data_IF_359654323040
#
_entry.id   IF_359654323040
#
_cell.length_a   1.000
_cell.length_b   1.000
_cell.length_c   1.000
_cell.angle_alpha   90.00
_cell.angle_beta   90.00
_cell.angle_gamma   90.00
#
_symmetry.space_group_name_H-M   'P 1'
#
loop_
_entity.id
_entity.type
_entity.pdbx_description
1 polymer ?
#
# COMPACT_ATOMS: atom_id res chain seq x y z
N UNK A 1 21.36 18.64 33.53
CA UNK A 1 20.24 18.28 34.39
C UNK A 1 19.75 16.99 33.48
N UNK A 2 19.69 15.96 34.24
CA UNK A 2 19.12 15.11 33.18
C UNK A 2 17.30 15.17 33.23
N UNK A 3 17.03 15.06 31.61
CA UNK A 3 15.71 14.63 30.96
C UNK A 3 15.49 13.38 31.08
N UNK A 4 13.93 13.15 31.26
CA UNK A 4 14.21 11.93 31.13
C UNK A 4 12.46 11.60 29.71
N UNK A 5 12.21 11.14 28.66
CA UNK A 5 11.13 11.20 28.06
C UNK A 5 9.97 9.90 28.82
N UNK A 6 8.83 9.89 28.32
CA UNK A 6 7.80 8.92 28.92
C UNK A 6 8.13 7.31 28.70
N UNK A 7 9.21 6.90 27.99
CA UNK A 7 9.58 5.66 28.11
C UNK A 7 10.34 5.15 28.71
N UNK A 8 11.57 6.54 29.98
CA UNK A 8 12.29 6.27 30.64
C UNK A 8 13.47 6.77 29.92
N UNK A 9 13.77 6.58 28.89
CA UNK A 9 15.34 7.09 28.13
C UNK A 9 15.64 8.28 28.60
N UNK A 10 16.72 8.73 29.20
CA UNK A 10 17.29 9.72 29.61
C UNK A 10 18.03 10.21 28.25
N UNK A 11 18.34 12.19 28.53
CA UNK A 11 18.97 13.04 27.93
C UNK A 11 19.81 13.96 29.31
N UNK A 12 21.16 14.19 28.74
CA UNK A 12 21.90 14.99 29.63
C UNK A 12 21.36 16.69 29.18
N UNK A 13 20.93 18.03 29.26
CA UNK A 13 20.87 18.95 29.73
C UNK A 13 21.67 19.96 30.00
N UNK A 14 22.40 21.09 29.27
CA UNK A 14 23.00 22.08 29.98
C UNK A 14 22.75 23.30 29.13
N UNK A 15 22.56 24.64 30.08
CA UNK A 15 22.10 25.74 29.07
C UNK A 15 22.12 27.27 30.36
N UNK A 16 21.65 28.08 29.95
CA UNK A 16 21.40 29.17 30.37
C UNK A 16 20.22 30.25 29.93
N UNK A 17 19.78 30.85 30.91
CA UNK A 17 19.05 32.16 30.18
C UNK A 17 19.21 33.60 30.55
N UNK A 18 19.81 34.33 29.72
CA UNK A 18 19.94 35.37 30.23
C UNK A 18 18.52 36.36 30.01
N UNK A 19 18.75 36.94 31.12
CA UNK A 19 17.51 38.18 31.70
C UNK A 19 18.05 39.07 31.79
N UNK A 20 19.12 39.91 31.19
CA UNK A 20 19.50 41.05 31.23
C UNK A 20 18.21 42.01 30.75
N UNK A 21 17.48 41.71 29.39
CA UNK A 21 16.10 42.19 29.07
C UNK A 21 15.20 41.15 29.70
N UNK A 22 14.91 41.43 30.92
CA UNK A 22 13.60 40.91 31.35
C UNK A 22 12.31 40.37 30.48
N UNK A 23 12.30 41.45 29.66
CA UNK A 23 11.33 41.22 28.49
C UNK A 23 11.26 40.70 27.05
N UNK A 24 12.67 40.20 26.82
CA UNK A 24 13.09 39.59 25.93
C UNK A 24 14.09 38.87 26.47
N UNK A 25 13.82 37.71 27.33
CA UNK A 25 14.84 37.16 27.98
C UNK A 25 15.38 35.92 26.33
N UNK A 26 17.21 35.81 26.46
CA UNK A 26 17.80 35.19 25.55
C UNK A 26 17.45 34.13 26.11
N UNK A 27 17.76 32.61 25.67
CA UNK A 27 18.23 30.91 25.77
C UNK A 27 19.37 30.52 25.03
N UNK A 28 20.02 29.46 25.65
CA UNK A 28 20.44 28.52 25.03
C UNK A 28 20.26 27.30 25.98
N UNK A 29 19.83 26.17 24.71
CA UNK A 29 19.72 25.22 25.47
C UNK A 29 20.40 24.00 24.59
N UNK A 30 21.49 23.24 25.53
CA UNK A 30 21.71 22.20 25.06
C UNK A 30 21.95 20.64 25.00
N UNK A 31 21.52 19.66 24.51
CA UNK A 31 20.49 18.40 25.08
C UNK A 31 21.95 17.50 23.99
N UNK A 32 22.01 16.26 24.97
CA UNK A 32 22.83 15.12 24.15
C UNK A 32 22.14 13.71 25.16
N UNK A 33 21.87 12.54 24.15
CA UNK A 33 20.85 11.39 24.15
C UNK A 33 22.05 10.08 23.24
N UNK A 34 21.73 9.47 24.15
CA UNK A 34 21.92 8.18 23.54
C UNK A 34 20.70 7.10 22.56
N UNK A 35 19.65 7.60 23.69
CA UNK A 35 18.07 7.12 23.19
C UNK A 35 17.33 7.98 23.45
N UNK A 36 16.92 8.81 22.69
CA UNK A 36 15.60 10.03 23.59
C UNK A 36 14.15 9.35 22.31
N UNK A 37 13.32 9.33 23.41
CA UNK A 37 11.53 9.02 22.25
C UNK A 37 11.91 10.77 21.97
N UNK A 38 11.84 10.75 20.41
CA UNK A 38 12.17 12.01 20.01
C UNK A 38 11.11 12.70 19.20
N UNK A 39 9.84 11.72 18.80
CA UNK A 39 9.12 11.87 17.88
C UNK A 39 7.57 10.79 18.25
N UNK A 40 6.82 11.20 18.70
CA UNK A 40 5.33 10.36 19.25
C UNK A 40 4.17 11.28 17.74
N UNK A 41 3.77 11.12 16.75
CA UNK A 41 3.39 12.15 15.62
C UNK A 41 2.30 10.77 14.76
N UNK A 42 0.83 11.54 15.20
CA UNK A 42 0.17 10.96 14.32
C UNK A 42 -0.22 11.81 12.55
N UNK A 43 -1.07 11.24 12.37
CA UNK A 43 -1.58 11.55 10.47
C UNK A 43 -2.13 13.21 11.08
N UNK A 44 -3.00 13.30 12.20
CA UNK A 44 -3.19 14.73 12.24
C UNK A 44 -2.21 16.20 12.92
N UNK A 45 -1.55 15.61 13.16
CA UNK A 45 -0.33 16.43 13.64
C UNK A 45 0.40 16.94 12.70
N UNK A 46 0.55 15.89 11.98
CA UNK A 46 1.73 16.63 10.72
C UNK A 46 1.37 15.94 9.54
N UNK A 47 0.76 16.85 8.16
CA UNK A 47 0.17 16.47 7.41
C UNK A 47 1.58 15.87 5.93
N UNK A 48 2.68 15.84 6.39
CA UNK A 48 4.17 15.77 5.41
C UNK A 48 4.91 14.30 5.89
N UNK A 49 4.67 14.18 7.40
CA UNK A 49 5.09 13.08 7.90
C UNK A 49 4.65 12.47 9.40
N UNK A 50 4.42 11.48 9.96
CA UNK A 50 4.26 10.95 10.93
C UNK A 50 4.43 10.04 11.64
N UNK A 51 4.85 9.68 12.90
CA UNK A 51 5.45 8.26 13.40
C UNK A 51 6.19 8.40 14.44
N UNK A 52 6.73 7.24 14.70
CA UNK A 52 7.23 7.05 16.09
C UNK A 52 9.23 7.32 15.83
N UNK A 53 9.76 8.59 16.49
CA UNK A 53 11.55 8.49 16.35
C UNK A 53 12.17 8.04 17.82
N UNK A 54 13.02 6.89 17.87
CA UNK A 54 14.37 7.20 18.84
C UNK A 54 14.99 7.59 17.96
N UNK A 55 15.92 8.57 18.55
CA UNK A 55 17.13 9.10 19.03
C UNK A 55 18.30 9.10 19.53
N UNK A 56 19.64 8.88 18.21
CA UNK A 56 20.66 9.12 19.23
C UNK A 56 21.57 10.15 18.86
N UNK A 57 22.11 11.53 19.50
CA UNK A 57 23.00 12.98 18.68
C UNK A 57 22.46 13.68 20.06
N UNK A 58 23.14 15.26 19.51
CA UNK A 58 22.53 16.20 20.02
C UNK A 58 21.72 17.20 19.26
N UNK A 59 21.22 17.84 20.41
CA UNK A 59 20.45 19.07 19.99
C UNK A 59 20.98 20.55 20.43
N UNK A 60 20.81 21.78 19.99
CA UNK A 60 21.04 22.99 20.14
C UNK A 60 19.73 23.75 20.25
N UNK A 61 18.92 24.03 20.62
CA UNK A 61 17.77 25.58 20.89
C UNK A 61 18.32 26.68 21.21
N UNK A 62 18.58 27.56 20.78
CA UNK A 62 18.77 28.90 21.27
C UNK A 62 17.44 30.09 20.52
N UNK A 63 17.24 30.88 21.31
CA UNK A 63 17.00 32.20 20.30
C UNK A 63 16.06 32.73 21.91
N UNK A 64 15.34 33.42 21.42
CA UNK A 64 14.61 34.51 22.64
C UNK A 64 13.05 34.18 21.84
N UNK A 65 12.25 35.18 22.89
CA UNK A 65 10.97 34.36 22.57
C UNK A 65 9.86 35.05 21.29
N UNK A 66 10.55 35.45 20.59
CA UNK A 66 10.51 36.00 19.16
C UNK A 66 10.98 34.89 18.24
N UNK A 67 12.48 34.64 18.20
CA UNK A 67 12.73 33.91 17.23
C UNK A 67 13.19 32.67 17.74
N UNK A 68 13.03 31.29 17.75
CA UNK A 68 13.85 30.25 17.97
C UNK A 68 14.83 29.60 17.10
N UNK A 69 15.90 29.57 17.05
CA UNK A 69 16.49 28.24 15.92
C UNK A 69 16.86 26.90 16.78
N UNK A 70 16.18 26.01 16.65
CA UNK A 70 16.81 24.47 16.45
C UNK A 70 17.50 23.95 16.06
N UNK A 71 18.58 23.49 16.20
CA UNK A 71 19.93 22.59 15.29
C UNK A 71 19.88 21.32 16.11
N UNK A 72 19.89 20.10 15.23
CA UNK A 72 20.22 18.86 15.64
C UNK A 72 20.56 17.61 14.81
N UNK A 73 22.22 17.10 15.73
CA UNK A 73 22.62 16.25 14.45
C UNK A 73 22.75 14.89 15.14
N UNK A 74 22.31 13.54 14.59
CA UNK A 74 22.55 12.78 15.22
C UNK A 74 21.73 11.56 13.79
N UNK A 75 21.25 10.21 14.54
CA UNK A 75 20.96 9.20 13.93
C UNK A 75 19.40 8.48 14.54
N UNK A 76 18.65 7.79 13.55
CA UNK A 76 17.57 7.17 14.22
C UNK A 76 18.12 5.76 14.77
N UNK A 77 17.13 5.12 15.42
CA UNK A 77 17.42 4.24 16.27
C UNK A 77 16.42 3.03 16.00
N UNK A 78 16.46 2.20 16.58
CA UNK A 78 15.14 0.35 16.06
C UNK A 78 14.20 1.50 16.94
N UNK A 79 12.93 0.43 16.51
CA UNK A 79 11.98 0.94 16.39
C UNK A 79 11.30 2.31 16.06
N UNK A 80 11.80 3.22 15.42
CA UNK A 80 11.59 4.31 14.56
C UNK A 80 10.70 3.81 13.19
N UNK A 81 9.44 4.06 13.32
CA UNK A 81 8.63 4.21 11.88
C UNK A 81 8.04 5.68 11.58
N UNK A 82 8.83 5.82 10.56
CA UNK A 82 8.35 6.91 9.86
C UNK A 82 7.24 6.70 8.34
N UNK A 83 6.01 7.65 8.35
CA UNK A 83 4.69 7.16 7.56
C UNK A 83 5.26 8.56 6.68
N UNK A 84 4.98 8.60 5.56
CA UNK A 84 4.77 9.61 4.61
C UNK A 84 3.57 9.48 3.54
N UNK A 85 2.56 9.92 3.88
CA UNK A 85 1.40 10.25 2.89
C UNK A 85 1.48 10.84 1.72
N UNK A 86 1.15 10.40 0.42
CA UNK A 86 1.12 11.43 -0.42
C UNK A 86 -0.21 11.32 -0.89
N UNK A 87 -1.07 10.63 -0.97
CA UNK A 87 -2.29 11.54 -0.58
C UNK A 87 -3.21 12.55 -0.05
N UNK A 88 -2.86 13.69 -0.85
CA UNK A 88 -3.71 14.60 -0.52
C UNK A 88 -4.74 15.45 -0.91
N UNK A 89 -5.75 14.46 -0.17
CA UNK A 89 -7.12 14.62 -0.82
C UNK A 89 -8.40 14.71 0.41
N UNK A 90 -8.16 14.57 1.65
CA UNK A 90 -9.30 14.81 2.44
C UNK A 90 -9.28 15.41 3.88
N UNK A 91 -7.99 16.67 3.55
CA UNK A 91 -7.43 17.27 4.37
C UNK A 91 -6.95 18.82 4.58
N UNK A 92 -8.53 19.50 3.87
CA UNK A 92 -8.72 21.04 3.87
C UNK A 92 -9.12 21.14 5.58
N UNK A 93 -8.72 21.56 6.41
CA UNK A 93 -8.65 22.18 7.31
C UNK A 93 -6.64 22.95 8.01
N UNK A 94 -6.52 23.66 7.69
CA UNK A 94 -5.49 24.51 8.01
C UNK A 94 -5.24 24.73 9.28
N UNK A 95 -4.56 24.02 10.09
CA UNK A 95 -3.87 24.27 11.49
C UNK A 95 -2.79 24.66 12.00
N UNK A 96 -2.57 25.54 12.59
CA UNK A 96 -1.26 26.45 13.06
C UNK A 96 -0.10 24.97 13.67
N UNK A 97 0.97 24.82 13.59
CA UNK A 97 2.05 23.91 13.69
C UNK A 97 1.91 24.55 15.60
N UNK A 98 1.27 23.01 16.22
CA UNK A 98 1.92 23.16 17.36
C UNK A 98 2.67 22.46 18.22
N UNK A 99 4.04 22.53 18.90
CA UNK A 99 4.84 21.98 19.56
C UNK A 99 4.17 22.10 20.96
N UNK A 100 3.34 21.07 21.33
CA UNK A 100 2.93 20.37 22.48
C UNK A 100 4.68 20.33 23.50
N UNK A 101 4.69 20.99 24.36
CA UNK A 101 5.19 21.43 25.58
C UNK A 101 3.97 20.97 26.53
N UNK A 102 3.59 20.50 27.45
CA UNK A 102 2.66 20.02 28.47
C UNK A 102 2.28 21.65 29.15
N UNK A 103 0.87 21.70 28.86
CA UNK A 103 0.47 22.68 30.10
C UNK A 103 -1.08 23.14 30.04
N UNK A 104 -2.01 22.61 31.44
CA UNK A 104 -3.13 22.31 31.15
C UNK A 104 -3.99 23.28 30.48
N UNK A 105 -5.29 22.72 30.54
CA UNK A 105 -6.45 23.51 30.13
C UNK A 105 -6.83 24.87 31.19
N UNK A 106 -6.66 25.96 29.84
CA UNK A 106 -7.84 27.07 30.40
C UNK A 106 -7.94 27.87 29.06
N UNK A 107 -9.15 27.42 28.26
CA UNK A 107 -9.92 27.89 27.45
C UNK A 107 -10.02 29.32 28.24
N UNK A 108 -9.71 30.84 27.43
CA UNK A 108 -10.20 32.13 27.75
C UNK A 108 -9.72 32.60 26.63
N UNK A 109 -11.08 33.15 25.54
CA UNK A 109 -11.05 33.46 24.38
C UNK A 109 -10.00 34.77 24.68
N UNK A 110 -8.93 35.27 24.24
CA UNK A 110 -8.68 36.81 24.38
C UNK A 110 -8.67 36.77 22.23
N UNK A 111 -9.34 38.10 21.99
CA UNK A 111 -9.76 38.61 21.07
C UNK A 111 -7.97 39.38 20.38
N UNK A 112 -8.42 39.26 18.92
CA UNK A 112 -7.00 39.83 18.17
C UNK A 112 -6.32 41.02 18.70
N UNK A 113 -5.69 40.98 19.18
CA UNK A 113 -4.43 41.92 19.56
C UNK A 113 -2.29 41.81 18.96
N UNK A 114 -2.84 41.88 17.67
CA UNK A 114 -1.34 41.36 17.14
C UNK A 114 -0.53 40.50 17.01
N UNK A 115 -0.78 39.22 16.64
CA UNK A 115 0.08 38.15 16.74
C UNK A 115 1.48 39.03 16.31
N UNK A 116 2.07 38.77 17.68
CA UNK A 116 3.90 38.97 17.62
C UNK A 116 4.15 37.94 16.56
N UNK A 117 4.26 37.61 15.22
CA UNK A 117 4.99 36.45 14.66
C UNK A 117 6.32 35.70 15.12
N UNK A 118 6.28 35.18 16.07
CA UNK A 118 7.33 33.68 16.85
C UNK A 118 7.60 33.01 15.71
N UNK A 119 8.62 33.21 15.03
CA UNK A 119 9.34 32.60 14.19
C UNK A 119 10.25 31.23 14.62
N UNK A 120 10.38 29.76 13.56
CA UNK A 120 10.73 29.11 14.45
C UNK A 120 11.97 28.44 13.07
N UNK A 121 13.09 28.39 13.15
CA UNK A 121 14.16 27.99 11.85
C UNK A 121 14.57 26.15 12.84
N UNK A 122 14.53 25.47 12.39
CA UNK A 122 15.16 23.67 12.33
C UNK A 122 15.98 23.61 11.55
N UNK A 123 17.03 23.28 12.07
CA UNK A 123 18.06 22.49 11.09
C UNK A 123 18.59 20.95 11.33
N UNK A 124 18.02 20.11 10.94
CA UNK A 124 17.84 18.74 11.38
C UNK A 124 19.14 18.17 10.03
N UNK A 125 20.64 17.54 10.80
CA UNK A 125 21.46 16.54 10.22
C UNK A 125 20.87 15.16 10.29
N UNK A 126 20.42 14.38 10.17
CA UNK A 126 20.09 13.07 10.27
C UNK A 126 20.39 11.83 9.35
N UNK A 127 21.16 11.39 10.37
CA UNK A 127 21.40 10.14 9.64
C UNK A 127 20.71 8.89 9.92
N UNK A 128 19.88 8.33 8.81
CA UNK A 128 19.07 7.62 8.66
C UNK A 128 19.99 6.17 8.88
N UNK A 129 19.31 5.16 9.44
CA UNK A 129 20.14 3.67 10.06
C UNK A 129 19.30 2.50 9.82
N UNK A 130 19.40 1.49 8.80
CA UNK A 130 18.50 0.34 8.31
C UNK A 130 17.37 -0.21 9.07
N UNK A 131 17.59 0.06 10.68
CA UNK A 131 17.02 -0.03 11.84
C UNK A 131 15.72 0.51 12.16
N UNK A 132 15.71 1.63 11.09
CA UNK A 132 14.29 2.66 10.74
C UNK A 132 13.35 2.33 9.81
N UNK A 133 12.19 2.02 10.09
CA UNK A 133 11.12 1.65 9.03
C UNK A 133 10.60 3.07 8.23
N UNK A 134 11.03 3.06 7.10
CA UNK A 134 10.14 4.08 6.37
C UNK A 134 9.16 3.39 5.60
N UNK A 135 7.64 4.14 5.24
CA UNK A 135 6.44 3.71 4.96
C UNK A 135 5.94 4.80 3.75
N UNK A 136 5.92 4.83 3.18
CA UNK A 136 5.33 5.42 1.53
C UNK A 136 4.31 4.96 1.29
N UNK A 137 2.92 6.57 1.90
CA UNK A 137 1.42 5.37 1.34
C UNK A 137 0.73 5.99 0.48
N UNK A 138 0.80 5.71 -0.56
CA UNK A 138 0.17 5.91 -1.90
C UNK A 138 -1.49 6.53 -2.20
N UNK A 139 -1.80 5.31 -1.24
CA UNK A 139 -3.66 5.28 -0.76
C UNK A 139 -3.98 4.13 0.10
N UNK A 140 -3.99 4.96 1.44
CA UNK A 140 -4.17 4.28 2.51
C UNK A 140 -5.65 2.99 2.58
N UNK A 141 -6.61 3.26 1.29
CA UNK A 141 -7.87 3.04 1.66
C UNK A 141 -7.83 1.12 0.78
N UNK A 142 -6.70 1.46 -0.21
CA UNK A 142 -6.70 0.16 -0.88
C UNK A 142 -5.09 -0.48 -0.36
N UNK A 143 -4.31 -0.17 0.77
CA UNK A 143 -3.19 -0.60 0.99
C UNK A 143 -1.79 -0.22 0.22
N UNK A 144 -2.30 0.63 -0.81
CA UNK A 144 -1.19 0.91 -1.39
C UNK A 144 0.23 1.53 -0.83
N UNK A 145 1.13 0.72 -0.55
CA UNK A 145 1.90 1.06 0.68
C UNK A 145 3.65 0.46 0.12
N UNK A 146 4.62 1.39 -0.08
CA UNK A 146 5.99 1.21 -0.10
C UNK A 146 6.10 1.12 1.30
N UNK A 147 7.21 0.29 1.94
CA UNK A 147 7.80 -0.14 3.28
C UNK A 147 9.03 -0.55 3.15
N UNK A 148 10.00 0.17 3.23
CA UNK A 148 11.10 -0.01 3.45
C UNK A 148 11.87 0.30 4.60
N UNK A 149 13.38 -0.50 4.52
CA UNK A 149 14.33 0.02 5.75
C UNK A 149 15.67 0.34 4.63
N UNK A 150 16.34 1.05 5.04
CA UNK A 150 17.45 1.82 4.36
C UNK A 150 19.01 2.81 4.95
N UNK A 151 19.43 3.28 4.13
CA UNK A 151 20.60 4.05 4.96
C UNK A 151 20.15 5.49 4.04
N UNK A 152 20.54 6.83 5.00
CA UNK A 152 20.64 8.18 4.32
C UNK A 152 21.58 8.77 4.82
N UNK A 153 21.65 10.19 4.55
CA UNK A 153 22.17 11.41 5.23
C UNK A 153 21.39 12.37 4.69
N UNK A 154 20.34 12.71 5.98
CA UNK A 154 19.36 13.65 5.01
C UNK A 154 19.34 15.05 6.07
N UNK A 155 19.62 16.51 4.98
CA UNK A 155 19.86 17.61 5.99
C UNK A 155 18.28 18.00 5.85
N UNK A 156 17.76 18.83 6.72
CA UNK A 156 16.33 18.65 6.65
C UNK A 156 16.16 20.17 7.38
N UNK A 157 15.51 21.07 6.81
CA UNK A 157 15.36 22.82 6.90
C UNK A 157 14.22 22.86 7.11
N UNK A 158 13.59 23.40 8.33
CA UNK A 158 12.49 24.88 8.33
C UNK A 158 12.58 26.02 8.40
N UNK A 159 12.42 27.11 7.20
CA UNK A 159 13.07 28.27 7.53
C UNK A 159 11.91 29.45 8.15
N UNK A 160 12.11 30.21 9.02
CA UNK A 160 11.53 31.95 9.31
C UNK A 160 10.04 31.41 8.88
N UNK A 161 9.66 31.13 7.58
CA UNK A 161 8.77 31.53 6.91
C UNK A 161 7.62 30.14 6.91
N UNK A 162 8.27 28.86 7.74
CA UNK A 162 7.55 27.75 7.85
C UNK A 162 7.69 26.42 6.56
N UNK A 163 8.96 27.20 5.38
CA UNK A 163 9.11 26.51 4.71
C UNK A 163 9.51 25.43 4.89
N UNK A 164 9.63 23.98 4.55
CA UNK A 164 10.42 22.66 4.54
C UNK A 164 11.40 22.63 3.14
N UNK A 165 11.85 21.87 4.14
CA UNK A 165 13.11 21.60 2.64
C UNK A 165 14.25 20.47 2.69
N UNK A 166 14.26 19.42 1.95
CA UNK A 166 14.96 17.97 2.74
C UNK A 166 15.78 17.93 1.36
N UNK A 167 17.08 17.90 1.66
CA UNK A 167 18.31 17.54 0.96
C UNK A 167 18.87 16.01 1.16
N UNK A 168 19.06 14.78 0.11
CA UNK A 168 19.63 13.77 0.42
C UNK A 168 19.24 12.83 -0.18
N UNK A 169 20.61 11.86 -0.25
CA UNK A 169 20.04 10.38 -0.70
C UNK A 169 19.65 9.31 0.16
N UNK A 170 18.79 8.62 -0.28
CA UNK A 170 18.26 7.30 0.94
C UNK A 170 17.95 6.17 -0.20
N UNK A 171 19.24 5.32 0.80
CA UNK A 171 19.26 4.13 -0.47
C UNK A 171 18.96 2.80 0.26
N UNK A 172 17.85 2.19 -0.26
CA UNK A 172 17.13 0.90 0.36
C UNK A 172 17.56 -0.34 0.41
N UNK A 173 17.88 -0.96 1.51
CA UNK A 173 18.42 -2.36 1.39
C UNK A 173 17.44 -3.30 1.40
N UNK A 174 16.17 -3.11 1.91
CA UNK A 174 15.43 -4.45 1.91
C UNK A 174 13.83 -3.41 2.21
N UNK A 175 12.73 -4.09 1.32
CA UNK A 175 11.38 -3.60 1.47
C UNK A 175 10.40 -4.59 0.88
N UNK A 176 9.42 -4.21 0.64
CA UNK A 176 7.94 -4.45 -0.20
C UNK A 176 7.21 -3.56 -0.72
N UNK A 177 6.54 -3.86 -1.57
CA UNK A 177 5.71 -2.49 -2.60
C UNK A 177 4.45 -3.35 -2.69
N UNK A 178 3.53 -3.29 -1.96
CA UNK A 178 2.22 -3.29 -2.17
C UNK A 178 1.42 -3.12 -3.20
N UNK A 179 2.00 -3.94 -4.81
CA UNK A 179 0.81 -3.52 -5.52
C UNK A 179 -0.55 -3.82 -5.71
N UNK A 180 -1.77 -2.62 -6.03
CA UNK A 180 -2.73 -2.77 -5.93
C UNK A 180 -3.31 -2.12 -7.03
N UNK A 181 -4.00 -2.74 -7.62
CA UNK A 181 -4.73 -2.43 -9.18
C UNK A 181 -6.28 -2.55 -8.95
N UNK A 182 -7.11 -1.75 -8.59
CA UNK A 182 -8.46 -1.58 -8.04
C UNK A 182 -8.59 -2.97 -7.39
N UNK A 183 -9.91 -3.79 -6.82
CA UNK A 183 -10.00 -4.37 -6.65
C UNK A 183 -9.57 -6.26 -6.92
N UNK A 184 -8.88 -5.83 -7.76
CA UNK A 184 -8.50 -7.32 -8.89
C UNK A 184 -6.65 -8.05 -8.20
N UNK A 185 -6.40 -6.94 -8.22
CA UNK A 185 -5.01 -7.39 -7.96
C UNK A 185 -4.46 -6.55 -6.33
N UNK A 186 -3.97 -7.90 -5.74
CA UNK A 186 -3.11 -7.27 -4.54
C UNK A 186 -2.08 -8.36 -4.15
N UNK A 187 -1.15 -7.44 -4.82
CA UNK A 187 0.37 -8.19 -5.09
C UNK A 187 1.22 -7.62 -3.93
N UNK A 188 2.08 -8.63 -3.08
CA UNK A 188 3.38 -7.88 -2.39
C UNK A 188 4.51 -8.09 -3.59
N UNK A 189 4.91 -6.95 -3.98
CA UNK A 189 6.52 -7.10 -4.83
C UNK A 189 7.82 -6.79 -3.81
N UNK A 190 8.64 -7.99 -3.98
CA UNK A 190 10.00 -7.27 -2.67
C UNK A 190 11.21 -6.50 -3.80
N UNK A 191 11.05 -5.52 -3.39
CA UNK A 191 11.93 -4.33 -3.89
C UNK A 191 13.93 -4.87 -3.63
N UNK A 192 14.26 -4.51 -4.72
CA UNK A 192 15.41 -5.07 -4.92
C UNK A 192 16.64 -4.05 -4.45
N UNK A 193 17.34 -4.50 -3.94
CA UNK A 193 17.82 -3.44 -3.14
C UNK A 193 19.00 -2.75 -3.61
N UNK A 194 19.27 -1.41 -3.32
CA UNK A 194 19.94 -0.41 -3.97
C UNK A 194 18.86 0.65 -4.72
N UNK A 195 17.86 0.53 -4.54
CA UNK A 195 16.44 1.48 -5.20
C UNK A 195 16.67 2.63 -3.92
N UNK A 196 16.49 3.63 -4.74
CA UNK A 196 16.80 5.47 -4.60
C UNK A 196 15.73 6.33 -4.56
N UNK A 197 15.90 6.85 -2.99
CA UNK A 197 14.68 7.96 -3.39
C UNK A 197 16.02 9.01 -2.95
N UNK A 198 15.92 9.93 -3.56
CA UNK A 198 16.10 11.49 -3.73
C UNK A 198 16.11 12.62 -3.41
N UNK A 199 16.04 13.73 -2.18
CA UNK A 199 15.76 14.95 -2.44
C UNK A 199 16.52 16.03 -2.80
N UNK A 200 16.20 17.29 -3.15
CA UNK A 200 16.83 17.92 -4.20
C UNK A 200 16.64 19.92 -3.34
N UNK A 201 15.57 19.34 -1.88
CA UNK A 201 15.10 21.10 -1.76
C UNK A 201 13.39 20.97 -1.39
N UNK A 202 12.48 20.80 -2.53
CA UNK A 202 11.20 20.43 -1.87
C UNK A 202 11.10 18.98 -1.46
N UNK A 203 10.17 18.99 -0.05
CA UNK A 203 10.07 17.65 0.08
C UNK A 203 8.89 16.54 -0.86
N UNK A 204 8.07 17.67 -1.56
CA UNK A 204 7.28 16.79 -2.53
C UNK A 204 7.84 16.51 -4.15
N UNK A 205 8.72 16.97 -4.36
CA UNK A 205 9.64 17.15 -5.74
C UNK A 205 10.65 15.74 -5.43
N UNK A 206 10.57 15.00 -4.62
CA UNK A 206 11.26 13.89 -4.22
C UNK A 206 11.31 13.17 -5.80
N UNK A 207 12.58 12.56 -5.89
CA UNK A 207 12.73 11.45 -7.14
C UNK A 207 12.70 9.98 -6.70
N UNK A 208 12.43 9.30 -7.54
CA UNK A 208 12.13 7.54 -7.19
C UNK A 208 13.03 7.01 -8.42
N UNK A 209 13.86 5.95 -8.04
CA UNK A 209 13.89 4.96 -9.01
C UNK A 209 14.14 3.89 -8.29
N UNK A 210 13.18 2.73 -8.07
CA UNK A 210 12.90 1.71 -7.16
C UNK A 210 12.66 0.49 -8.15
N UNK A 211 13.27 -0.50 -8.22
CA UNK A 211 12.67 -1.94 -8.69
C UNK A 211 12.46 -2.83 -7.78
N UNK A 212 11.18 -3.55 -7.99
CA UNK A 212 10.39 -4.60 -7.38
C UNK A 212 9.97 -5.66 -7.74
N UNK A 213 10.55 -6.81 -7.26
CA UNK A 213 10.29 -7.78 -8.27
C UNK A 213 9.02 -9.12 -7.52
N UNK A 214 7.70 -9.53 -8.11
CA UNK A 214 6.91 -10.62 -7.95
C UNK A 214 7.35 -11.94 -8.54
N UNK A 215 7.76 -12.84 -7.66
CA UNK A 215 8.43 -14.76 -8.52
C UNK A 215 6.78 -15.55 -8.83
N UNK A 216 6.68 -15.90 -9.87
CA UNK A 216 5.35 -16.85 -10.06
C UNK A 216 6.19 -18.08 -11.01
N UNK A 217 5.17 -18.88 -11.02
CA UNK A 217 5.84 -20.05 -12.41
C UNK A 217 4.72 -19.62 -13.22
N UNK A 218 5.33 -19.80 -14.48
CA UNK A 218 3.77 -19.95 -15.73
C UNK A 218 4.84 -20.53 -16.74
N UNK A 219 3.91 -21.16 -17.70
CA UNK A 219 3.95 -22.15 -18.73
C UNK A 219 4.05 -20.89 -19.68
N UNK A 220 5.17 -21.26 -20.25
CA UNK A 220 5.78 -20.04 -21.28
C UNK A 220 4.99 -21.08 -23.13
N UNK A 221 4.41 -21.77 -23.18
CA UNK A 221 3.84 -22.33 -24.00
C UNK A 221 3.09 -21.30 -25.30
N UNK A 222 2.19 -20.58 -24.43
CA UNK A 222 1.38 -19.23 -25.30
C UNK A 222 2.33 -18.58 -25.81
N UNK A 223 3.27 -18.38 -25.52
CA UNK A 223 3.87 -17.32 -26.47
C UNK A 223 4.93 -18.17 -27.32
N UNK A 224 4.90 -19.21 -27.27
CA UNK A 224 5.55 -20.04 -28.57
C UNK A 224 4.56 -20.73 -29.33
N UNK A 225 3.28 -20.13 -29.11
CA UNK A 225 2.26 -21.06 -30.28
C UNK A 225 2.50 -20.80 -31.61
N UNK A 226 3.10 -20.18 -32.32
CA UNK A 226 3.73 -19.38 -33.68
C UNK A 226 4.77 -20.06 -33.77
N UNK A 227 5.71 -20.88 -33.05
CA UNK A 227 6.71 -21.55 -33.12
C UNK A 227 6.98 -23.05 -33.39
N UNK A 228 7.54 -23.55 -34.27
CA UNK A 228 7.69 -25.60 -34.41
C UNK A 228 8.05 -25.78 -33.11
N UNK A 229 7.61 -26.75 -32.27
CA UNK A 229 7.72 -27.55 -31.35
C UNK A 229 6.91 -26.68 -30.05
N UNK A 230 6.47 -25.94 -30.09
CA UNK A 230 5.38 -24.81 -29.10
C UNK A 230 5.22 -25.95 -27.80
N UNK A 231 4.74 -27.20 -28.15
CA UNK A 231 4.71 -28.10 -27.20
C UNK A 231 5.76 -28.33 -26.07
N UNK A 232 6.97 -28.40 -26.49
CA UNK A 232 8.13 -28.63 -25.62
C UNK A 232 8.12 -27.46 -24.42
N UNK A 233 7.08 -26.11 -24.45
CA UNK A 233 7.05 -25.00 -23.72
C UNK A 233 6.06 -25.58 -22.37
N UNK A 234 5.45 -26.62 -22.74
CA UNK A 234 4.80 -27.02 -21.76
C UNK A 234 4.61 -27.03 -20.06
N UNK A 235 6.17 -27.19 -20.18
CA UNK A 235 6.45 -27.03 -18.18
C UNK A 235 6.96 -25.62 -17.47
N UNK A 236 6.15 -25.67 -16.42
CA UNK A 236 6.36 -24.07 -16.03
C UNK A 236 7.15 -23.83 -15.66
N UNK A 237 7.97 -22.73 -15.94
CA UNK A 237 9.37 -22.01 -15.30
C UNK A 237 9.10 -20.98 -14.46
N UNK A 238 10.67 -20.41 -14.15
CA UNK A 238 10.31 -19.55 -12.76
C UNK A 238 9.97 -18.10 -14.07
N UNK A 239 8.99 -17.19 -13.51
CA UNK A 239 9.23 -15.87 -14.13
C UNK A 239 8.81 -14.90 -12.77
N UNK A 240 10.01 -13.38 -13.01
CA UNK A 240 9.79 -12.52 -12.00
C UNK A 240 8.92 -11.28 -13.09
N UNK A 241 7.73 -11.21 -13.06
CA UNK A 241 6.79 -9.93 -12.80
C UNK A 241 7.73 -8.41 -11.99
N UNK A 242 8.47 -7.67 -12.86
CA UNK A 242 9.15 -6.59 -12.53
C UNK A 242 8.54 -5.28 -12.87
N UNK A 243 8.10 -4.20 -11.39
CA UNK A 243 7.79 -3.36 -11.76
C UNK A 243 8.86 -2.43 -11.38
N UNK A 244 9.39 -1.30 -12.62
CA UNK A 244 10.30 0.15 -12.13
C UNK A 244 9.15 1.35 -12.02
N UNK A 245 9.82 1.59 -10.68
CA UNK A 245 8.97 3.36 -10.53
C UNK A 245 10.24 4.25 -10.15
N UNK A 246 9.84 4.95 -11.44
CA UNK A 246 10.74 6.22 -11.95
C UNK A 246 10.37 7.67 -11.33
N UNK A 247 11.12 8.31 -11.75
CA UNK A 247 10.52 10.02 -11.81
C UNK A 247 9.98 10.36 -10.67
N UNK A 248 8.73 11.36 -10.24
CA UNK A 248 8.71 12.18 -8.87
C UNK A 248 7.89 11.01 -7.72
N UNK A 249 8.51 11.08 -6.36
CA UNK A 249 7.89 10.36 -5.56
C UNK A 249 6.42 10.40 -5.28
N UNK A 250 5.50 11.35 -5.92
CA UNK A 250 4.07 11.83 -5.56
C UNK A 250 3.23 11.15 -6.93
N UNK A 251 4.14 10.96 -7.84
CA UNK A 251 3.69 10.55 -9.04
C UNK A 251 4.44 9.82 -9.83
N UNK A 252 4.91 8.64 -9.62
CA UNK A 252 5.67 7.87 -10.37
C UNK A 252 5.24 7.35 -11.90
N UNK A 253 6.15 7.46 -12.58
CA UNK A 253 6.11 6.56 -13.65
C UNK A 253 6.19 5.20 -13.52
N UNK A 254 5.28 4.27 -13.87
CA UNK A 254 5.40 2.91 -13.63
C UNK A 254 5.55 2.36 -14.96
N UNK A 255 6.83 1.95 -14.94
CA UNK A 255 6.72 0.38 -16.05
C UNK A 255 6.98 -0.95 -15.69
N UNK A 256 6.58 -1.89 -16.62
CA UNK A 256 6.51 -3.69 -16.24
C UNK A 256 7.35 -3.80 -17.16
N UNK A 257 8.49 -5.10 -16.29
CA UNK A 257 8.99 -5.61 -17.31
C UNK A 257 8.57 -7.28 -16.90
N UNK A 258 9.07 -8.34 -17.78
CA UNK A 258 8.80 -9.92 -16.89
C UNK A 258 10.23 -10.01 -17.54
N UNK A 259 11.13 -10.89 -16.53
CA UNK A 259 12.29 -11.56 -16.75
C UNK A 259 11.82 -12.80 -16.41
N UNK A 260 12.52 -14.14 -17.18
CA UNK A 260 12.65 -15.49 -17.12
C UNK A 260 14.29 -15.67 -17.18
N UNK A 261 14.57 -15.82 -15.78
CA UNK A 261 15.23 -16.17 -15.29
C UNK A 261 16.39 -17.86 -15.38
N UNK A 262 16.98 -17.59 -16.02
CA UNK A 262 17.80 -18.46 -16.27
C UNK A 262 17.08 -19.78 -17.94
N UNK A 263 16.44 -18.53 -17.98
CA UNK A 263 15.90 -19.08 -19.81
C UNK A 263 17.05 -18.68 -20.91
N UNK A 264 17.51 -19.21 -21.96
CA UNK A 264 18.16 -18.69 -22.84
C UNK A 264 17.49 -19.22 -24.53
N UNK A 265 18.15 -17.96 -25.65
CA UNK A 265 17.58 -18.35 -26.81
C UNK A 265 15.91 -18.34 -27.41
N UNK A 266 15.44 -18.47 -28.13
CA UNK A 266 14.15 -17.79 -28.88
C UNK A 266 12.78 -17.40 -27.74
N UNK A 267 12.90 -17.79 -26.75
CA UNK A 267 12.17 -17.88 -25.56
C UNK A 267 12.44 -16.51 -25.05
N UNK A 268 13.85 -16.45 -24.77
CA UNK A 268 14.12 -14.96 -24.39
C UNK A 268 14.14 -13.97 -25.10
N UNK A 269 14.51 -14.30 -26.61
CA UNK A 269 14.73 -13.11 -27.58
C UNK A 269 12.82 -12.67 -27.65
N UNK A 270 11.31 -13.63 -27.63
CA UNK A 270 10.38 -13.34 -27.83
C UNK A 270 10.00 -12.33 -26.77
N UNK A 271 10.19 -12.68 -25.46
CA UNK A 271 9.51 -11.75 -24.11
C UNK A 271 10.79 -10.84 -24.13
N UNK A 272 12.25 -10.73 -24.74
CA UNK A 272 12.56 -9.23 -24.29
C UNK A 272 12.15 -8.29 -26.24
N UNK A 273 11.21 -8.70 -27.26
CA UNK A 273 10.86 -7.89 -28.01
C UNK A 273 9.80 -7.61 -27.75
N UNK A 274 9.28 -7.85 -26.49
CA UNK A 274 8.08 -6.90 -26.54
C UNK A 274 7.84 -5.52 -26.53
N UNK A 275 6.93 -5.19 -27.09
CA UNK A 275 6.65 -3.58 -26.83
C UNK A 275 5.65 -3.71 -25.80
N UNK A 276 5.71 -2.13 -25.28
CA UNK A 276 5.45 -1.53 -23.89
C UNK A 276 3.80 -2.26 -23.25
N UNK A 277 2.57 -2.14 -24.50
CA UNK A 277 1.79 -2.58 -24.06
C UNK A 277 1.78 -4.23 -23.84
N UNK A 278 2.66 -5.53 -25.24
CA UNK A 278 2.50 -6.13 -25.19
C UNK A 278 3.08 -6.66 -23.03
N UNK A 279 4.22 -5.83 -22.88
CA UNK A 279 4.72 -6.16 -21.39
C UNK A 279 3.68 -5.68 -20.61
N UNK A 280 2.83 -4.58 -20.68
CA UNK A 280 1.61 -4.71 -20.00
C UNK A 280 0.38 -5.93 -19.96
N UNK A 281 -0.39 -6.20 -20.68
CA UNK A 281 -0.89 -7.07 -20.99
C UNK A 281 -0.25 -8.79 -20.67
N UNK A 282 0.71 -8.87 -20.85
CA UNK A 282 1.63 -9.94 -20.43
C UNK A 282 1.65 -10.90 -18.77
N UNK A 283 2.28 -8.80 -18.39
CA UNK A 283 2.35 -8.70 -17.01
C UNK A 283 1.07 -8.61 -16.09
N UNK A 284 -0.10 -8.01 -16.41
CA UNK A 284 -1.26 -8.32 -16.16
C UNK A 284 -1.72 -9.67 -15.84
N UNK A 285 -1.96 -10.39 -17.01
CA UNK A 285 -2.19 -11.57 -17.28
C UNK A 285 -1.32 -12.58 -15.86
N UNK A 286 0.37 -11.92 -16.04
CA UNK A 286 0.92 -13.67 -15.38
C UNK A 286 0.18 -13.06 -13.66
N UNK A 287 -0.20 -11.79 -13.15
CA UNK A 287 -0.62 -11.51 -11.98
C UNK A 287 -1.96 -11.74 -11.55
N UNK A 288 -3.16 -12.05 -12.59
CA UNK A 288 -4.15 -12.46 -11.98
C UNK A 288 -4.51 -14.25 -12.67
N UNK A 289 -3.74 -14.92 -13.73
CA UNK A 289 -3.75 -16.12 -13.68
C UNK A 289 -2.52 -16.69 -13.67
N UNK A 290 -1.33 -15.73 -13.52
CA UNK A 290 0.05 -17.17 -13.29
C UNK A 290 -0.36 -17.68 -14.94
N UNK A 291 -0.29 -17.17 -15.82
CA UNK A 291 -0.10 -17.55 -17.25
C UNK A 291 0.07 -16.43 -18.51
N UNK A 292 0.83 -16.86 -19.26
CA UNK A 292 1.09 -15.33 -20.62
C UNK A 292 0.04 -15.85 -21.43
N UNK A 293 -0.49 -14.68 -21.90
CA UNK A 293 -1.07 -14.49 -22.82
C UNK A 293 -1.33 -14.94 -24.30
N UNK A 294 -1.63 -15.89 -25.27
CA UNK A 294 -1.14 -16.36 -26.43
C UNK A 294 -1.12 -15.44 -27.36
N UNK A 295 -0.14 -15.12 -28.10
CA UNK A 295 0.10 -14.15 -29.60
C UNK A 295 -0.69 -14.75 -30.54
N UNK A 296 -1.93 -13.62 -30.43
CA UNK A 296 -2.48 -13.60 -32.25
C UNK A 296 -2.02 -12.72 -32.93
N UNK A 297 -1.02 -13.22 -33.73
CA UNK A 297 -0.69 -12.11 -35.29
C UNK A 297 -1.93 -11.74 -35.68
N UNK A 298 -2.11 -10.62 -35.82
CA UNK A 298 -3.54 -9.96 -36.60
C UNK A 298 -2.78 -10.28 -38.16
N UNK A 299 -2.90 -11.53 -38.37
CA UNK A 299 -3.32 -11.43 -40.48
C UNK A 299 -4.39 -11.18 -40.35
N UNK A 300 -4.97 -10.35 -41.38
CA UNK A 300 -5.98 -10.49 -41.71
C UNK A 300 -5.88 -11.99 -43.14
N UNK A 301 -5.76 -12.86 -43.02
CA UNK A 301 -6.15 -13.61 -44.46
C UNK A 301 -7.96 -14.10 -44.58
N UNK A 302 -8.08 -13.85 -45.26
CA UNK A 302 -9.76 -13.91 -45.34
C UNK A 302 -9.47 -15.42 -46.30
N UNK A 303 -10.16 -16.39 -45.46
CA UNK A 303 -10.98 -16.58 -46.73
C UNK A 303 -11.45 -18.41 -45.69
N UNK A 304 -12.37 -18.46 -45.11
CA UNK A 304 -13.32 -20.09 -44.99
C UNK A 304 -12.59 -20.89 -44.10
N UNK A 305 -13.36 -20.44 -42.86
CA UNK A 305 -13.31 -21.90 -41.66
C UNK A 305 -13.81 -21.28 -40.60
N UNK A 306 -15.18 -21.10 -39.87
CA UNK A 306 -15.61 -20.26 -38.50
C UNK A 306 -14.53 -20.62 -37.59
N UNK A 307 -14.25 -19.68 -37.04
CA UNK A 307 -13.04 -19.52 -35.98
C UNK A 307 -12.88 -17.62 -35.55
N UNK A 308 -13.38 -16.53 -35.50
CA UNK A 308 -13.42 -15.65 -35.86
C UNK A 308 -14.30 -14.75 -34.87
N UNK A 309 -14.84 -15.06 -33.85
CA UNK A 309 -15.72 -14.39 -32.95
C UNK A 309 -15.08 -14.61 -31.52
N UNK A 310 -13.71 -14.43 -30.88
CA UNK A 310 -13.57 -15.00 -29.27
C UNK A 310 -12.59 -13.86 -28.81
N UNK A 311 -12.19 -12.73 -29.68
CA UNK A 311 -11.25 -11.77 -29.18
C UNK A 311 -12.10 -10.55 -29.54
N UNK A 312 -13.07 -9.99 -30.64
CA UNK A 312 -13.67 -8.79 -30.54
C UNK A 312 -14.92 -8.71 -29.58
N UNK A 313 -15.00 -9.92 -28.82
CA UNK A 313 -15.88 -9.86 -27.45
C UNK A 313 -15.24 -9.54 -25.94
N UNK A 314 -14.14 -9.81 -26.40
CA UNK A 314 -13.20 -9.77 -24.91
C UNK A 314 -12.62 -8.61 -24.62
N UNK A 315 -11.70 -8.15 -25.93
CA UNK A 315 -11.08 -6.82 -26.05
C UNK A 315 -12.15 -5.47 -26.09
N UNK A 316 -13.14 -5.80 -26.50
CA UNK A 316 -14.50 -4.83 -26.40
C UNK A 316 -14.86 -4.92 -25.36
N UNK A 317 -15.32 -5.87 -24.77
CA UNK A 317 -15.83 -5.91 -23.21
C UNK A 317 -14.65 -5.52 -22.56
N UNK A 318 -13.11 -5.60 -22.92
CA UNK A 318 -12.33 -5.22 -21.36
C UNK A 318 -12.29 -3.56 -21.26
N UNK A 319 -12.47 -3.43 -23.19
CA UNK A 319 -12.56 -1.49 -22.81
C UNK A 319 -13.85 -1.28 -22.72
N UNK A 320 -14.96 -1.85 -22.73
CA UNK A 320 -16.29 -1.42 -22.24
C UNK A 320 -16.55 -1.44 -20.72
N UNK A 321 -16.34 -2.72 -19.62
CA UNK A 321 -16.10 -2.90 -18.66
C UNK A 321 -15.16 -1.30 -17.97
N UNK A 322 -13.53 -1.20 -18.95
CA UNK A 322 -13.01 -0.44 -18.40
C UNK A 322 -13.68 0.84 -18.18
N UNK A 323 -14.28 0.99 -19.05
CA UNK A 323 -15.34 2.28 -19.43
C UNK A 323 -17.02 2.56 -18.62
N UNK A 324 -17.35 1.55 -18.39
CA UNK A 324 -18.64 1.41 -17.78
C UNK A 324 -18.52 1.35 -16.20
N UNK A 325 -17.92 1.01 -15.77
CA UNK A 325 -17.92 0.52 -14.28
C UNK A 325 -18.27 1.55 -13.22
N UNK A 326 -19.81 1.96 -13.10
CA UNK A 326 -20.14 2.53 -12.20
C UNK A 326 -19.99 1.69 -10.74
N UNK A 327 -20.06 3.08 -9.60
CA UNK A 327 -19.53 2.58 -8.06
C UNK A 327 -19.98 1.43 -7.31
N UNK A 328 -20.62 0.74 -7.51
CA UNK A 328 -21.54 -0.26 -7.21
C UNK A 328 -21.62 -1.79 -6.54
N UNK A 329 -21.19 -2.31 -8.07
CA UNK A 329 -20.97 -3.87 -8.62
C UNK A 329 -19.59 -4.36 -8.43
N UNK A 330 -18.78 -5.04 -7.99
CA UNK A 330 -17.73 -5.61 -8.50
C UNK A 330 -18.04 -6.86 -8.71
N UNK A 331 -17.61 -7.76 -10.29
CA UNK A 331 -17.62 -9.13 -10.60
C UNK A 331 -16.31 -9.49 -10.65
N UNK A 332 -15.88 -10.59 -10.88
CA UNK A 332 -14.81 -11.90 -10.95
C UNK A 332 -15.33 -12.98 -11.76
N UNK A 333 -15.05 -13.26 -13.19
CA UNK A 333 -15.36 -14.36 -13.85
C UNK A 333 -13.86 -14.80 -14.14
N UNK A 334 -13.77 -16.06 -14.01
CA UNK A 334 -12.52 -17.01 -13.94
C UNK A 334 -12.75 -18.25 -14.35
N UNK A 335 -12.33 -18.46 -15.82
CA UNK A 335 -12.36 -20.25 -16.82
C UNK A 335 -11.59 -20.84 -17.09
N UNK A 336 -11.71 -22.13 -16.14
CA UNK A 336 -10.92 -22.87 -16.24
C UNK A 336 -11.07 -24.01 -17.14
N UNK A 337 -10.26 -24.49 -18.00
CA UNK A 337 -10.59 -25.29 -19.17
C UNK A 337 -10.73 -26.53 -18.56
N UNK A 338 -11.03 -27.49 -18.74
CA UNK A 338 -10.77 -28.86 -18.39
C UNK A 338 -9.70 -29.92 -19.19
N UNK A 339 -9.50 -31.23 -19.13
CA UNK A 339 -8.72 -32.10 -19.14
C UNK A 339 -9.48 -33.11 -19.83
N UNK A 340 -8.65 -34.67 -20.82
CA UNK A 340 -9.75 -35.54 -21.38
C UNK A 340 -10.28 -36.61 -20.01
N UNK A 341 -10.40 -35.80 -18.63
CA UNK A 341 -10.35 -36.47 -17.25
C UNK A 341 -11.81 -35.56 -16.50
N UNK A 342 -11.05 -34.45 -16.60
CA UNK A 342 -11.97 -33.39 -16.35
C UNK A 342 -12.95 -32.56 -16.67
N UNK A 343 -14.33 -31.81 -16.07
CA UNK A 343 -15.23 -30.80 -16.50
C UNK A 343 -14.51 -29.67 -17.12
N UNK A 344 -14.68 -28.58 -17.74
CA UNK A 344 -14.84 -27.06 -18.04
C UNK A 344 -15.52 -26.57 -16.71
N UNK A 345 -14.58 -25.85 -15.82
CA UNK A 345 -14.72 -25.21 -14.66
C UNK A 345 -15.09 -23.73 -14.72
N UNK A 346 -16.26 -23.09 -14.56
CA UNK A 346 -16.89 -21.10 -14.78
C UNK A 346 -16.75 -21.00 -13.23
N UNK A 347 -15.72 -20.28 -12.73
CA UNK A 347 -15.97 -19.72 -11.52
C UNK A 347 -16.18 -18.11 -11.28
N UNK A 348 -17.61 -17.84 -10.70
CA UNK A 348 -18.24 -16.80 -10.75
C UNK A 348 -17.92 -16.38 -9.30
N UNK A 349 -17.08 -14.69 -9.04
CA UNK A 349 -17.33 -14.30 -7.43
C UNK A 349 -18.25 -12.95 -8.15
N UNK A 350 -19.10 -12.58 -6.93
CA UNK A 350 -20.29 -11.36 -7.05
C UNK A 350 -20.14 -11.10 -5.67
N UNK A 351 -19.10 -9.48 -5.78
CA UNK A 351 -19.47 -8.62 -4.55
C UNK A 351 -20.48 -7.11 -5.12
N UNK A 352 -21.06 -7.14 -3.76
CA UNK A 352 -21.74 -5.88 -4.10
C UNK A 352 -22.61 -5.33 -2.84
N UNK A 353 -22.26 -3.80 -3.19
CA UNK A 353 -22.70 -3.29 -1.48
C UNK A 353 -23.75 -2.71 -1.72
N UNK A 354 -24.86 -2.80 -1.01
CA UNK A 354 -26.37 -2.06 -1.12
C UNK A 354 -26.79 -1.50 0.08
N UNK A 355 -27.75 -0.03 -0.21
CA UNK A 355 -28.12 0.54 1.33
C UNK A 355 -26.91 1.33 1.72
N UNK A 356 -26.53 1.98 0.61
CA UNK A 356 -25.28 3.10 1.36
C UNK A 356 -23.75 1.90 2.03
N UNK A 357 -23.74 1.53 1.59
CA UNK A 357 -22.76 0.08 2.24
C UNK A 357 -22.99 -0.08 3.61
N UNK A 358 -24.44 -0.95 3.99
CA UNK A 358 -24.92 -1.09 5.24
C UNK A 358 -25.07 -2.78 4.90
N UNK A 359 -25.18 -3.33 3.89
CA UNK A 359 -25.37 -4.76 3.25
C UNK A 359 -24.22 -4.84 2.30
N UNK A 360 -23.38 -5.84 2.37
CA UNK A 360 -22.27 -6.56 1.69
C UNK A 360 -22.59 -7.94 1.45
N UNK A 361 -22.78 -8.35 0.20
CA UNK A 361 -22.87 -9.60 -0.16
C UNK A 361 -22.10 -9.99 -1.25
N UNK A 362 -21.43 -11.41 -0.37
CA UNK A 362 -20.34 -11.95 -1.15
C UNK A 362 -20.83 -13.41 -1.74
N UNK A 363 -20.62 -13.68 -3.42
CA UNK A 363 -21.39 -14.55 -3.15
C UNK A 363 -19.78 -15.74 -4.26
N UNK A 364 -19.38 -16.44 -4.11
CA UNK A 364 -18.39 -17.19 -4.51
C UNK A 364 -18.73 -18.46 -5.30
N UNK A 365 -18.90 -18.66 -6.64
CA UNK A 365 -19.27 -20.68 -6.93
C UNK A 365 -18.77 -20.83 -8.32
N UNK A 366 -18.73 -21.70 -8.49
CA UNK A 366 -18.64 -22.72 -9.77
C UNK A 366 -19.27 -23.16 -10.32
N UNK A 367 -19.43 -23.62 -11.41
CA UNK A 367 -20.37 -24.68 -12.34
C UNK A 367 -19.24 -25.21 -13.43
N UNK A 368 -19.51 -26.91 -13.54
CA UNK A 368 -18.91 -27.74 -13.98
C UNK A 368 -19.74 -27.92 -15.26
N UNK A 369 -19.51 -27.72 -17.13
CA UNK A 369 -19.22 -28.25 -18.10
C UNK A 369 -18.63 -29.18 -18.77
N UNK A 370 -19.65 -29.86 -20.08
CA UNK A 370 -19.21 -30.64 -20.64
C UNK A 370 -17.95 -32.15 -20.92
N UNK A 371 -18.76 -33.22 -20.30
CA UNK A 371 -18.36 -34.16 -20.23
C UNK A 371 -19.21 -34.91 -21.76
N UNK A 372 -18.05 -35.82 -22.06
CA UNK A 372 -18.43 -36.44 -23.15
C UNK A 372 -18.51 -38.17 -23.02
N UNK A 373 -18.85 -38.52 -21.87
CA UNK A 373 -19.30 -40.21 -21.78
C UNK A 373 -20.75 -39.76 -21.55
N UNK A 374 -21.42 -41.04 -22.10
CA UNK A 374 -22.88 -41.07 -22.52
C UNK A 374 -23.27 -41.97 -21.40
N UNK A 375 -23.60 -41.33 -19.92
CA UNK A 375 -24.44 -42.09 -18.94
C UNK A 375 -23.86 -41.04 -17.73
N UNK A 376 -25.39 -40.65 -17.48
CA UNK A 376 -25.63 -39.59 -16.09
C UNK A 376 -26.05 -38.08 -16.74
N UNK A 377 -26.95 -37.90 -17.54
CA UNK A 377 -27.53 -36.70 -17.97
C UNK A 377 -28.12 -36.38 -16.50
N UNK A 378 -27.38 -35.67 -15.47
CA UNK A 378 -27.72 -35.07 -14.40
C UNK A 378 -27.22 -33.90 -13.85
N UNK A 379 -27.86 -32.48 -14.13
CA UNK A 379 -27.92 -31.34 -13.46
C UNK A 379 -26.38 -30.51 -13.10
N UNK A 380 -26.16 -28.99 -13.91
CA UNK A 380 -25.79 -28.16 -13.96
C UNK A 380 -25.61 -27.90 -12.54
N UNK A 381 -25.09 -28.36 -11.42
CA UNK A 381 -25.35 -27.95 -10.21
C UNK A 381 -23.95 -26.97 -9.82
N UNK A 382 -24.67 -25.90 -9.69
CA UNK A 382 -24.02 -24.93 -9.22
C UNK A 382 -23.54 -24.84 -7.52
N UNK A 383 -22.29 -25.32 -7.55
CA UNK A 383 -21.55 -25.37 -6.21
C UNK A 383 -20.97 -23.82 -5.66
N UNK A 384 -21.41 -23.34 -4.44
CA UNK A 384 -20.80 -22.45 -4.15
C UNK A 384 -21.07 -21.93 -2.61
N UNK A 385 -19.73 -20.68 -2.34
CA UNK A 385 -20.17 -20.05 -1.49
C UNK A 385 -21.01 -18.66 -1.07
N UNK A 386 -21.84 -18.53 0.11
CA UNK A 386 -22.49 -16.96 -0.07
C UNK A 386 -22.31 -16.39 1.27
N UNK A 387 -22.10 -15.37 1.33
CA UNK A 387 -21.89 -14.63 2.75
C UNK A 387 -22.62 -13.48 2.27
N UNK A 388 -23.36 -12.90 3.55
CA UNK A 388 -24.15 -11.32 4.06
C UNK A 388 -23.98 -10.99 4.80
N UNK A 389 -23.47 -10.06 4.90
CA UNK A 389 -22.91 -8.96 5.70
C UNK A 389 -23.60 -7.45 6.23
N UNK A 390 -24.45 -7.29 7.44
CA UNK A 390 -25.30 -6.30 7.50
C UNK A 390 -24.43 -4.99 8.57
N UNK A 391 -24.32 -3.83 8.28
CA UNK A 391 -23.92 -3.35 9.72
C UNK A 391 -25.18 -2.40 10.43
N UNK A 392 -25.12 -3.39 11.60
CA UNK A 392 -26.15 -2.91 12.38
C UNK A 392 -25.99 -1.22 12.62
N UNK A 393 -25.01 -0.94 12.70
CA UNK A 393 -25.01 0.80 13.11
C UNK A 393 -23.79 1.60 12.02
N UNK A 394 -24.22 2.75 12.55
CA UNK A 394 -23.19 3.63 11.11
C UNK A 394 -21.96 3.93 11.74
N UNK A 395 -21.35 3.30 12.51
CA UNK A 395 -19.88 3.20 12.82
C UNK A 395 -19.51 2.13 12.20
N UNK A 396 -20.16 0.89 12.07
CA UNK A 396 -20.30 0.16 11.36
C UNK A 396 -19.39 -1.17 12.17
N UNK A 397 -19.35 -1.17 13.44
CA UNK A 397 -18.09 -1.76 14.83
C UNK A 397 -19.59 -2.87 15.03
N UNK A 398 -20.45 -3.07 14.79
CA UNK A 398 -21.76 -4.08 14.85
C UNK A 398 -22.36 -4.43 13.75
N UNK A 399 -22.36 -5.58 13.22
CA UNK A 399 -22.54 -6.69 12.03
C UNK A 399 -23.16 -7.43 12.37
N UNK A 400 -23.88 -7.94 11.73
CA UNK A 400 -24.90 -9.14 11.59
C UNK A 400 -24.01 -9.90 10.16
N UNK A 401 -23.54 -11.52 10.64
CA UNK A 401 -23.00 -12.02 9.69
C UNK A 401 -23.86 -13.70 9.55
N UNK A 402 -24.30 -13.88 7.96
CA UNK A 402 -24.76 -15.07 7.72
C UNK A 402 -24.34 -15.65 6.58
N UNK A 403 -23.64 -16.83 6.48
CA UNK A 403 -23.04 -17.50 5.09
C UNK A 403 -23.12 -19.44 5.57
N UNK A 404 -23.69 -18.99 4.11
CA UNK A 404 -23.54 -20.80 3.56
C UNK A 404 -21.75 -21.12 2.97
N UNK A 405 -21.58 -21.86 3.00
CA UNK A 405 -19.76 -22.58 2.73
C UNK A 405 -20.18 -24.17 2.22
N UNK A 406 -19.72 -24.56 1.12
CA UNK A 406 -20.15 -25.76 -0.24
C UNK A 406 -18.69 -26.17 1.31
N UNK A 407 -18.98 -27.36 1.24
CA UNK A 407 -18.07 -28.72 2.37
C UNK A 407 -17.56 -29.60 0.86
N UNK A 408 -17.00 -29.51 -0.24
CA UNK A 408 -16.48 -30.41 -1.04
C UNK A 408 -14.95 -30.60 -0.67
N UNK A 409 -14.28 -31.47 0.47
CA UNK A 409 -12.92 -32.00 0.79
C UNK A 409 -12.79 -33.18 -0.14
N UNK A 410 -12.00 -33.67 -1.13
CA UNK A 410 -11.80 -34.70 -1.60
C UNK A 410 -11.33 -35.80 -0.91
N UNK A 411 -11.28 -35.51 0.26
CA UNK A 411 -10.44 -36.89 0.76
C UNK A 411 -11.78 -36.89 1.83
N UNK A 412 -12.65 -36.59 2.03
CA UNK A 412 -14.04 -37.01 2.81
C UNK A 412 -15.38 -37.38 1.88
N UNK A 413 -16.06 -38.49 2.00
CA UNK A 413 -17.13 -38.61 1.33
C UNK A 413 -18.52 -37.89 1.72
N UNK A 414 -18.25 -36.27 2.99
CA UNK A 414 -19.30 -35.79 3.01
C UNK A 414 -19.10 -34.85 1.67
N UNK A 415 -20.37 -34.84 1.57
CA UNK A 415 -21.08 -33.73 0.44
C UNK A 415 -22.10 -33.12 1.61
N UNK A 416 -22.07 -31.44 1.33
CA UNK A 416 -22.72 -30.65 2.16
C UNK A 416 -22.88 -28.93 2.41
N UNK A 417 -23.74 -28.38 2.36
CA UNK A 417 -23.35 -27.05 3.02
C UNK A 417 -23.31 -27.08 4.15
N UNK A 418 -21.82 -26.26 4.65
CA UNK A 418 -22.39 -25.95 6.29
C UNK A 418 -22.85 -24.31 5.95
N UNK A 419 -24.05 -24.14 7.05
CA UNK A 419 -24.59 -23.10 6.76
C UNK A 419 -24.17 -22.03 8.26
N UNK A 420 -24.14 -21.02 8.70
CA UNK A 420 -23.36 -19.96 10.33
C UNK A 420 -24.08 -18.99 9.89
N UNK A 421 -24.57 -18.00 10.83
CA UNK A 421 -25.18 -16.86 11.13
C UNK A 421 -24.09 -16.46 12.28
N UNK A 422 -23.92 -15.23 12.38
CA UNK A 422 -23.04 -14.74 13.72
C UNK A 422 -23.07 -13.36 13.88
N UNK A 423 -23.41 -12.56 15.21
CA UNK A 423 -23.16 -11.36 15.59
C UNK A 423 -21.51 -10.77 15.84
N UNK A 424 -20.82 -10.02 14.95
CA UNK A 424 -19.88 -9.50 15.16
C UNK A 424 -19.57 -7.82 15.77
N UNK A 425 -18.83 -7.69 17.07
CA UNK A 425 -19.11 -6.49 17.52
C UNK A 425 -17.33 -5.94 17.88
N UNK A 426 -16.69 -4.84 17.16
CA UNK A 426 -15.42 -4.67 17.28
C UNK A 426 -16.01 -3.21 17.85
N UNK A 427 -14.31 -3.04 18.85
CA UNK A 427 -14.82 -1.76 19.89
C UNK A 427 -12.96 -1.60 20.11
N UNK A 428 -12.83 -0.33 20.05
CA UNK A 428 -11.28 0.05 20.18
C UNK A 428 -11.21 0.22 22.26
N UNK A 429 -10.73 -0.06 22.96
CA UNK A 429 -10.45 0.26 24.22
C UNK A 429 -8.86 0.24 24.85
N UNK A 430 -9.03 0.90 25.32
CA UNK A 430 -7.61 1.04 26.56
C UNK A 430 -7.90 -0.14 27.67
N UNK A 431 -9.27 -0.13 28.13
CA UNK A 431 -9.34 -1.17 29.63
C UNK A 431 -10.42 -1.71 29.24
N UNK A 432 -9.77 -3.27 30.18
CA UNK A 432 -11.42 -4.15 29.50
C UNK A 432 -12.84 -4.09 29.96
N UNK A 433 -12.45 -2.86 31.03
CA UNK A 433 -14.11 -1.95 31.73
C UNK A 433 -14.67 -1.28 30.60
N UNK A 434 -13.95 -0.88 29.60
CA UNK A 434 -14.48 0.21 28.81
C UNK A 434 -15.64 -0.70 27.47
N UNK A 435 -15.25 -2.03 27.65
CA UNK A 435 -16.05 -2.98 26.67
C UNK A 435 -17.58 -3.05 26.77
N UNK A 436 -17.85 -2.85 28.11
CA UNK A 436 -19.41 -2.62 28.84
C UNK A 436 -19.86 -1.33 29.10
N UNK A 437 -19.23 -0.51 29.24
CA UNK A 437 -19.25 0.91 28.95
C UNK A 437 -20.09 1.73 27.75
N UNK A 438 -21.57 2.20 27.98
CA UNK A 438 -22.01 2.78 27.52
C UNK A 438 -21.56 4.23 27.26
N UNK A 439 -21.13 4.35 26.10
CA UNK A 439 -20.67 5.97 25.75
C UNK A 439 -21.80 7.24 26.12
N UNK A 440 -21.38 7.66 26.82
CA UNK A 440 -22.60 9.05 26.81
C UNK A 440 -22.05 9.69 25.76
N UNK A 441 -23.05 10.57 25.45
CA UNK A 441 -22.55 11.59 24.29
C UNK A 441 -21.83 12.41 24.86
N UNK A 442 -20.41 13.35 24.71
CA UNK A 442 -20.23 14.12 24.54
C UNK A 442 -20.49 14.68 23.15
#
# INVERSE_FOLDING_TARGET
IALTDTLGNSAHTSGYIDIKNIKNPQYLIALETKKLFALNTNKYDNQFFYGQAFFDGNATIKGDLEHTKITIVGKTLENTICNIPLSYSELEESRDFLFFGDAEKNTTTISADTKQETSTEISLNLQVTPHALAQIIFDEKVGDIIRVRGNANLQINLNELGELSINGLYIIDEGDYLFTLKSLINKKFIIQRGGKIQWTGDPLDAQIDVLADYKLKASPKPLMSSFDKADSYANRINVTCRIHLEQELTKPTISYDILLPGTTGTLSEVVHNFSDDEKNIHFISLLLANSFMKDQSLTPSGSEGINSSSFEAVTAQMNHILSQIDKDVDVGLNYRPGTEFTSNELELALSTQILNNRVLINLNGYTEFGQTNEQHAETNDFTGDISIEIKLNEEGNLRLKGFSRSNNDPLNEREGNTHGAGIFYSREFNYLRELFQKKTKE
#
